data_IF_922068208752
#
_entry.id   IF_922068208752
#
_cell.length_a   1.000
_cell.length_b   1.000
_cell.length_c   1.000
_cell.angle_alpha   90.00
_cell.angle_beta   90.00
_cell.angle_gamma   90.00
#
_symmetry.space_group_name_H-M   'P 1'
#
loop_
_entity.id
_entity.type
_entity.pdbx_description
1 polymer ?
#
# COMPACT_ATOMS: atom_id res chain seq x y z
N UNK A 1 59.25 -26.65 71.62
CA UNK A 1 59.29 -26.09 73.08
C UNK A 1 57.51 -26.61 72.90
N UNK A 2 57.21 -27.13 74.37
CA UNK A 2 55.42 -27.36 74.84
C UNK A 2 55.15 -26.61 75.29
N UNK A 3 53.55 -25.94 74.83
CA UNK A 3 52.85 -26.19 75.42
C UNK A 3 51.19 -25.88 74.90
N UNK A 4 50.48 -27.28 75.70
CA UNK A 4 49.62 -28.08 75.31
C UNK A 4 48.31 -27.11 75.98
N UNK A 5 47.49 -27.02 75.37
CA UNK A 5 45.91 -26.56 76.61
C UNK A 5 44.86 -27.09 75.89
N UNK A 6 44.11 -28.43 76.27
CA UNK A 6 42.96 -29.33 76.37
C UNK A 6 41.70 -28.06 77.04
N UNK A 7 40.76 -28.18 76.42
CA UNK A 7 39.68 -27.88 77.24
C UNK A 7 38.57 -28.80 76.82
N UNK A 8 37.63 -29.31 78.20
CA UNK A 8 36.95 -30.35 77.99
C UNK A 8 35.48 -30.46 77.58
N UNK A 9 34.97 -31.11 77.17
CA UNK A 9 33.86 -31.91 76.87
C UNK A 9 32.69 -31.72 78.14
N UNK A 10 31.55 -31.46 78.57
CA UNK A 10 30.77 -31.72 79.19
C UNK A 10 29.66 -32.12 78.42
N UNK A 11 28.95 -33.17 78.96
CA UNK A 11 27.83 -33.95 78.23
C UNK A 11 26.46 -33.61 79.44
N UNK A 12 25.82 -33.52 79.61
CA UNK A 12 24.46 -33.57 80.80
C UNK A 12 23.11 -33.18 79.47
N UNK A 13 21.96 -33.99 79.71
CA UNK A 13 21.39 -34.99 79.17
C UNK A 13 19.98 -34.56 78.74
N UNK A 14 19.40 -34.91 77.59
CA UNK A 14 17.84 -34.95 76.78
C UNK A 14 17.02 -34.70 77.99
N UNK A 15 16.24 -33.74 77.72
CA UNK A 15 14.52 -33.74 78.33
C UNK A 15 13.69 -33.60 77.24
N UNK A 16 13.08 -34.22 76.77
CA UNK A 16 11.75 -34.58 75.70
C UNK A 16 10.94 -33.22 75.87
N UNK A 17 10.58 -32.11 75.22
CA UNK A 17 9.19 -32.06 75.06
C UNK A 17 8.97 -31.60 73.49
N UNK A 18 8.32 -32.23 73.09
CA UNK A 18 7.30 -32.39 71.85
C UNK A 18 6.43 -31.11 71.62
N UNK A 19 6.25 -30.69 70.50
CA UNK A 19 5.02 -29.71 70.31
C UNK A 19 5.76 -28.17 70.37
N UNK A 20 5.49 -27.06 69.29
CA UNK A 20 5.29 -27.16 67.83
C UNK A 20 5.85 -26.60 66.74
N UNK A 21 6.37 -27.24 65.58
CA UNK A 21 6.76 -26.40 64.99
C UNK A 21 5.72 -26.22 63.18
N UNK A 22 5.44 -24.91 63.86
CA UNK A 22 4.48 -23.99 63.11
C UNK A 22 5.53 -23.59 61.45
N UNK A 23 5.18 -24.47 60.93
CA UNK A 23 6.35 -24.34 59.42
C UNK A 23 5.47 -23.05 58.64
N UNK A 24 6.18 -21.88 59.42
CA UNK A 24 6.11 -20.77 57.79
C UNK A 24 6.88 -21.07 57.07
N UNK A 25 6.71 -22.52 56.32
CA UNK A 25 6.73 -22.06 54.80
C UNK A 25 6.34 -20.91 54.03
N UNK A 26 7.74 -19.73 54.00
CA UNK A 26 6.52 -18.99 53.09
C UNK A 26 6.00 -19.78 51.59
N UNK A 27 4.83 -19.43 51.64
CA UNK A 27 3.95 -19.43 50.79
C UNK A 27 4.62 -18.75 49.14
N UNK A 28 5.51 -19.39 48.68
CA UNK A 28 5.98 -18.90 47.34
C UNK A 28 5.02 -19.10 46.52
N UNK A 29 4.16 -18.28 46.53
CA UNK A 29 3.18 -18.09 45.39
C UNK A 29 3.95 -18.11 43.86
N UNK A 30 3.60 -19.20 43.44
CA UNK A 30 4.40 -19.35 42.47
C UNK A 30 4.02 -18.50 41.24
N UNK A 31 4.19 -17.59 40.99
CA UNK A 31 4.10 -16.42 39.74
C UNK A 31 3.62 -17.25 38.84
N UNK A 32 2.43 -17.13 38.37
CA UNK A 32 1.49 -17.70 36.96
C UNK A 32 2.43 -17.37 35.87
N UNK A 33 3.71 -18.35 35.79
CA UNK A 33 4.65 -18.32 34.00
C UNK A 33 3.74 -19.05 33.40
N UNK A 34 3.20 -20.28 34.08
CA UNK A 34 3.16 -21.47 32.81
C UNK A 34 1.65 -21.11 31.42
N UNK A 35 0.72 -20.07 32.24
CA UNK A 35 0.15 -20.17 31.26
C UNK A 35 0.35 -18.79 30.32
N UNK A 36 1.18 -17.79 30.39
CA UNK A 36 1.77 -16.76 29.90
C UNK A 36 2.98 -17.05 28.48
N UNK A 37 3.73 -18.85 29.09
CA UNK A 37 4.82 -19.25 28.05
C UNK A 37 3.64 -20.36 27.01
N UNK A 38 2.67 -20.77 27.35
CA UNK A 38 1.78 -21.75 26.70
C UNK A 38 0.87 -20.79 25.36
N UNK A 39 0.37 -19.34 25.58
CA UNK A 39 -0.16 -18.90 24.88
C UNK A 39 1.01 -17.91 23.92
N UNK A 40 1.79 -17.42 24.63
CA UNK A 40 3.19 -17.43 23.29
C UNK A 40 3.36 -18.15 22.17
N UNK A 41 3.57 -19.30 22.86
CA UNK A 41 3.84 -20.60 21.99
C UNK A 41 2.94 -20.93 20.95
N UNK A 42 1.35 -20.77 21.61
CA UNK A 42 0.36 -20.78 20.41
C UNK A 42 -0.10 -19.94 19.68
N UNK A 43 0.55 -18.76 20.25
CA UNK A 43 0.36 -17.45 19.16
C UNK A 43 1.35 -17.36 18.09
N UNK A 44 2.72 -17.94 18.25
CA UNK A 44 3.98 -18.04 17.67
C UNK A 44 3.73 -18.87 16.50
N UNK A 45 2.97 -20.15 16.77
CA UNK A 45 2.74 -21.00 15.68
C UNK A 45 1.59 -20.75 15.17
N UNK A 46 0.42 -20.35 15.10
CA UNK A 46 -0.33 -19.53 14.03
C UNK A 46 -0.09 -18.38 13.59
N UNK A 47 0.88 -17.45 14.07
CA UNK A 47 1.65 -16.30 13.27
C UNK A 47 2.23 -17.02 11.88
N UNK A 48 2.87 -17.88 12.46
CA UNK A 48 3.77 -18.83 11.45
C UNK A 48 2.80 -19.88 10.61
N UNK A 49 1.72 -20.24 10.51
CA UNK A 49 1.00 -20.55 9.69
C UNK A 49 -0.16 -19.50 8.89
N UNK A 50 -0.11 -17.90 9.45
CA UNK A 50 -0.76 -16.73 8.97
C UNK A 50 0.08 -16.20 8.19
N UNK A 51 1.38 -16.36 8.20
CA UNK A 51 3.01 -15.95 7.59
C UNK A 51 3.32 -16.98 6.09
N UNK A 52 2.98 -18.02 6.26
CA UNK A 52 3.30 -19.24 5.79
C UNK A 52 3.27 -18.37 3.67
N UNK A 53 4.44 -18.56 2.66
CA UNK A 53 4.49 -17.92 1.59
C UNK A 53 4.50 -16.41 1.18
N UNK A 54 4.66 -15.93 2.91
CA UNK A 54 5.39 -14.68 2.69
C UNK A 54 6.47 -14.29 2.82
N UNK A 55 7.17 -13.05 1.49
CA UNK A 55 8.49 -13.09 1.13
C UNK A 55 9.42 -12.40 2.40
N UNK A 56 8.69 -11.74 3.51
CA UNK A 56 9.23 -11.02 4.87
C UNK A 56 9.03 -11.81 6.07
N UNK A 57 9.03 -13.09 5.70
CA UNK A 57 8.20 -14.23 7.10
C UNK A 57 8.68 -13.48 8.34
N UNK A 58 9.81 -13.38 8.54
CA UNK A 58 10.26 -13.04 10.52
C UNK A 58 9.11 -11.84 10.48
N UNK A 59 9.39 -10.42 9.96
CA UNK A 59 9.07 -9.35 9.80
C UNK A 59 7.22 -9.88 9.89
N UNK A 60 6.99 -10.93 9.12
CA UNK A 60 5.02 -11.20 9.79
C UNK A 60 5.08 -11.71 10.73
N UNK A 61 5.85 -12.67 10.82
CA UNK A 61 5.53 -13.16 12.37
C UNK A 61 5.79 -12.73 13.69
N UNK A 62 6.97 -11.68 13.48
CA UNK A 62 7.02 -10.76 14.69
C UNK A 62 5.79 -9.55 15.07
N UNK A 63 5.15 -9.21 13.50
CA UNK A 63 4.10 -8.42 13.56
C UNK A 63 2.93 -9.29 14.20
N UNK A 64 2.51 -10.48 13.64
CA UNK A 64 1.20 -11.26 13.79
C UNK A 64 1.66 -11.68 15.63
N UNK A 65 2.72 -12.08 16.33
CA UNK A 65 2.58 -12.91 17.26
C UNK A 65 2.43 -11.98 18.40
N UNK A 66 2.60 -10.53 18.37
CA UNK A 66 2.37 -9.47 18.90
C UNK A 66 0.82 -9.23 19.26
N UNK A 67 0.13 -9.59 18.60
CA UNK A 67 -1.47 -9.79 18.27
C UNK A 67 -1.79 -10.47 19.55
N UNK A 68 -3.08 -9.92 20.33
CA UNK A 68 -3.48 -10.54 21.73
C UNK A 68 -4.48 -11.26 20.87
N UNK A 69 -4.48 -12.17 21.52
CA UNK A 69 -5.74 -13.66 21.24
C UNK A 69 -5.79 -13.79 19.66
N UNK A 70 -4.32 -13.74 19.48
CA UNK A 70 -4.60 -14.27 17.64
C UNK A 70 -5.52 -15.50 17.00
N UNK A 71 -4.96 -16.62 18.36
CA UNK A 71 -6.26 -17.46 17.53
C UNK A 71 -7.26 -17.45 17.57
N UNK A 72 -7.97 -16.50 17.84
CA UNK A 72 -9.88 -15.73 18.01
C UNK A 72 -9.69 -15.30 16.66
N UNK A 73 -8.95 -14.59 15.78
CA UNK A 73 -9.01 -13.44 15.34
C UNK A 73 -9.02 -14.23 13.38
N UNK A 74 -9.93 -13.94 12.88
CA UNK A 74 -10.44 -14.20 11.46
C UNK A 74 -9.25 -13.74 10.32
N UNK A 75 -8.54 -14.42 9.37
CA UNK A 75 -7.69 -13.50 8.60
C UNK A 75 -7.89 -12.52 8.04
N UNK A 76 -8.88 -11.90 7.94
CA UNK A 76 -9.57 -10.16 7.69
C UNK A 76 -9.27 -9.71 8.86
N UNK A 77 -9.47 -9.77 9.69
CA UNK A 77 -9.11 -9.39 11.51
C UNK A 77 -7.82 -8.87 11.38
N UNK A 78 -6.74 -10.13 11.20
CA UNK A 78 -5.66 -10.09 11.28
C UNK A 78 -4.65 -9.19 10.49
N UNK A 79 -5.14 -9.50 8.74
CA UNK A 79 -4.92 -8.55 7.84
C UNK A 79 -5.01 -6.98 8.32
N UNK A 80 -6.19 -6.61 8.86
CA UNK A 80 -6.79 -5.58 9.01
C UNK A 80 -5.85 -5.14 10.56
N UNK A 81 -4.97 -5.99 11.41
CA UNK A 81 -4.00 -5.30 12.78
C UNK A 81 -2.76 -5.18 11.55
N UNK A 82 -2.39 -6.06 10.70
CA UNK A 82 -0.86 -5.36 9.89
C UNK A 82 -1.03 -4.27 8.92
N UNK A 83 -2.43 -4.12 8.70
CA UNK A 83 -2.46 -2.55 7.85
C UNK A 83 -2.34 -1.31 9.17
N UNK A 84 -2.74 -1.73 9.90
CA UNK A 84 -3.08 -0.60 10.87
C UNK A 84 -1.34 -0.56 11.34
N UNK A 85 -0.42 -1.16 11.51
CA UNK A 85 0.75 -1.26 11.75
C UNK A 85 1.53 -0.29 10.82
N UNK A 86 1.16 -1.21 9.58
CA UNK A 86 1.68 -0.31 8.23
C UNK A 86 1.63 1.36 8.40
N UNK A 87 -0.14 1.36 8.70
CA UNK A 87 -0.52 2.88 8.80
C UNK A 87 0.58 3.56 9.61
N UNK A 88 1.62 3.03 10.85
CA UNK A 88 2.06 3.68 12.07
C UNK A 88 2.94 3.94 11.40
N UNK A 89 4.43 3.08 10.61
CA UNK A 89 5.28 3.01 9.97
C UNK A 89 5.22 3.87 8.77
N UNK A 90 3.86 4.10 8.24
CA UNK A 90 3.72 5.54 7.07
C UNK A 90 3.74 6.70 7.78
N UNK A 91 3.21 6.80 8.69
CA UNK A 91 3.08 7.97 9.50
C UNK A 91 4.22 9.11 9.86
N UNK A 92 5.03 7.35 10.60
CA UNK A 92 6.47 7.63 10.90
C UNK A 92 7.10 8.39 10.22
N UNK A 93 7.41 7.66 8.79
CA UNK A 93 8.26 7.87 7.59
C UNK A 93 7.67 9.30 6.98
N UNK A 94 6.44 9.14 7.10
CA UNK A 94 5.94 10.78 6.49
C UNK A 94 6.67 11.94 7.76
N UNK A 95 6.48 11.77 9.14
CA UNK A 95 7.30 12.76 9.66
C UNK A 95 8.61 12.76 9.69
N UNK A 96 9.43 11.78 9.23
CA UNK A 96 10.96 11.33 8.97
C UNK A 96 11.16 12.75 7.68
N UNK A 97 10.71 12.39 7.13
CA UNK A 97 10.61 13.47 5.56
C UNK A 97 10.07 14.78 5.47
N UNK A 98 9.14 14.67 6.35
CA UNK A 98 8.72 16.61 6.53
C UNK A 98 9.96 17.19 7.66
N UNK A 99 9.81 16.43 8.86
CA UNK A 99 11.32 16.83 9.45
C UNK A 99 12.77 17.38 9.14
N UNK A 100 12.88 16.01 7.74
CA UNK A 100 14.46 16.58 7.07
C UNK A 100 13.86 17.93 6.02
N UNK A 101 12.87 18.47 5.79
CA UNK A 101 12.19 19.59 4.71
C UNK A 101 12.45 20.95 5.87
N UNK A 102 11.99 20.49 7.01
CA UNK A 102 11.99 21.79 8.15
C UNK A 102 13.13 22.18 8.56
N UNK A 103 13.76 20.86 9.25
CA UNK A 103 15.60 20.99 9.62
C UNK A 103 16.32 21.65 8.82
N UNK A 104 16.47 21.68 6.77
CA UNK A 104 17.89 21.76 6.33
C UNK A 104 16.84 22.37 4.90
N UNK A 105 15.92 23.66 5.44
CA UNK A 105 15.13 24.18 4.17
C UNK A 105 16.16 24.93 3.32
N UNK A 106 16.91 25.87 3.94
CA UNK A 106 18.06 26.17 3.72
C UNK A 106 19.29 25.79 3.06
N UNK A 107 19.41 24.80 3.22
CA UNK A 107 20.62 23.91 2.94
C UNK A 107 20.31 22.91 1.66
N UNK A 108 19.30 22.25 1.53
CA UNK A 108 18.46 21.70 0.26
C UNK A 108 18.22 22.14 -1.12
N UNK A 109 19.11 21.82 -2.14
CA UNK A 109 18.90 21.85 -3.47
C UNK A 109 17.49 22.01 -3.45
N UNK A 110 17.06 22.44 -4.50
CA UNK A 110 15.77 22.74 -5.52
C UNK A 110 15.25 20.71 -6.11
N UNK A 111 15.98 20.42 -6.35
CA UNK A 111 15.67 18.75 -6.60
C UNK A 111 15.66 18.12 -5.63
N UNK A 112 16.10 18.52 -3.75
CA UNK A 112 16.02 17.50 -2.99
C UNK A 112 14.83 18.05 -2.41
N UNK A 113 14.25 19.17 -2.49
CA UNK A 113 13.06 19.93 -2.26
C UNK A 113 11.98 19.38 -2.68
N UNK A 114 12.07 19.43 -4.36
CA UNK A 114 10.94 18.34 -5.35
C UNK A 114 10.92 16.99 -4.52
N UNK A 115 12.11 16.08 -4.33
CA UNK A 115 12.20 14.37 -4.00
C UNK A 115 11.52 14.61 -2.84
N UNK A 116 11.59 15.65 -1.49
CA UNK A 116 10.89 15.63 -0.30
C UNK A 116 9.61 15.80 -0.84
N UNK A 117 8.91 16.80 -1.23
CA UNK A 117 7.67 16.44 -1.11
C UNK A 117 6.88 15.64 -2.56
N UNK A 118 7.34 15.33 -3.35
CA UNK A 118 7.13 13.87 -4.01
C UNK A 118 6.98 12.49 -2.94
N UNK A 119 8.05 12.16 -2.32
CA UNK A 119 7.63 11.81 -1.40
C UNK A 119 7.00 11.58 -0.25
N UNK A 120 6.79 12.73 0.49
CA UNK A 120 5.76 13.12 1.07
C UNK A 120 4.39 12.59 0.70
N UNK A 121 3.82 13.54 -0.76
CA UNK A 121 2.85 13.18 -1.37
C UNK A 121 2.57 11.65 -1.60
N UNK A 122 3.75 10.78 -1.97
CA UNK A 122 3.69 9.32 -2.08
C UNK A 122 3.55 8.64 -0.64
N UNK A 123 3.66 8.96 0.13
CA UNK A 123 3.41 8.44 1.64
C UNK A 123 1.95 8.68 1.92
N UNK A 124 1.70 10.05 1.36
CA UNK A 124 -0.19 10.07 1.47
C UNK A 124 -0.56 9.59 0.52
N UNK A 125 -0.26 8.52 -0.53
CA UNK A 125 -1.10 7.93 -1.21
C UNK A 125 -1.13 6.75 -0.48
N UNK A 126 -0.37 6.25 -0.31
CA UNK A 126 0.16 4.66 0.59
C UNK A 126 -0.93 4.72 1.70
N UNK A 127 -0.69 6.15 2.99
CA UNK A 127 -2.40 5.84 3.65
C UNK A 127 -3.70 5.69 3.45
N UNK A 128 -4.04 6.60 2.23
CA UNK A 128 -5.44 6.51 1.38
C UNK A 128 -5.09 5.31 1.14
N UNK A 129 -4.44 4.31 -0.08
CA UNK A 129 -4.63 3.27 -0.22
C UNK A 129 -4.67 1.78 0.79
N UNK A 130 -4.00 2.01 1.77
CA UNK A 130 -4.03 1.02 2.97
C UNK A 130 -5.69 1.42 3.64
N UNK A 131 -6.04 2.27 3.82
CA UNK A 131 -7.27 3.31 4.61
C UNK A 131 -8.41 2.30 3.66
N UNK A 132 -8.22 2.47 2.48
CA UNK A 132 -9.35 2.08 1.49
C UNK A 132 -9.58 0.48 1.34
N UNK A 133 -8.00 -0.59 1.74
CA UNK A 133 -8.57 -1.69 1.78
C UNK A 133 -8.89 -2.33 2.94
N UNK A 134 -8.44 -1.23 4.27
CA UNK A 134 -9.09 -1.38 5.30
C UNK A 134 -10.90 -1.31 5.41
N UNK A 135 -11.27 -0.28 4.92
CA UNK A 135 -12.64 -0.25 4.75
C UNK A 135 -13.16 -1.26 3.79
N UNK A 136 -12.74 -1.51 2.44
CA UNK A 136 -13.31 -3.17 2.26
C UNK A 136 -13.65 -3.89 3.14
N UNK A 137 -12.25 -4.36 3.54
CA UNK A 137 -11.87 -5.64 4.39
C UNK A 137 -13.20 -6.22 6.14
N UNK A 138 -13.48 -4.43 6.13
CA UNK A 138 -14.27 -4.27 7.41
C UNK A 138 -15.59 -4.21 6.51
N UNK A 139 -15.88 -4.30 5.45
CA UNK A 139 -17.16 -4.41 4.63
C UNK A 139 -17.82 -5.58 4.61
N UNK A 140 -19.39 -5.90 4.49
CA UNK A 140 -19.94 -7.14 4.51
C UNK A 140 -19.30 -8.08 3.07
N UNK A 141 -19.68 -7.35 1.95
CA UNK A 141 -18.90 -8.09 1.05
C UNK A 141 -17.64 -7.61 0.22
N UNK A 142 -16.60 -6.45 0.60
CA UNK A 142 -15.86 -5.96 0.28
C UNK A 142 -14.89 -7.20 -0.20
N UNK A 143 -14.44 -8.14 0.91
CA UNK A 143 -13.17 -8.74 0.48
C UNK A 143 -13.93 -9.59 -0.96
N UNK A 144 -15.03 -10.00 -1.03
CA UNK A 144 -15.54 -10.54 -2.32
C UNK A 144 -15.72 -9.64 -3.44
N UNK A 145 -15.97 -8.81 -3.70
CA UNK A 145 -16.57 -8.01 -4.70
C UNK A 145 -14.90 -7.15 -4.89
N UNK A 146 -14.02 -6.46 -4.23
CA UNK A 146 -13.34 -5.64 -4.72
C UNK A 146 -11.84 -6.31 -3.77
N UNK A 147 -11.91 -7.82 -4.03
CA UNK A 147 -10.69 -8.02 -4.07
C UNK A 147 -9.20 -7.69 -5.11
N UNK A 148 -9.82 -7.52 -6.24
CA UNK A 148 -8.50 -6.80 -7.29
C UNK A 148 -8.28 -6.13 -7.11
N UNK A 149 -9.47 -4.82 -6.44
CA UNK A 149 -8.62 -3.52 -6.13
C UNK A 149 -8.07 -3.25 -5.14
N UNK A 150 -8.75 -3.85 -3.55
CA UNK A 150 -7.12 -4.29 -2.86
C UNK A 150 -6.17 -4.78 -3.23
N UNK A 151 -5.52 -5.77 -4.13
CA UNK A 151 -4.55 -6.11 -4.93
C UNK A 151 -3.90 -4.91 -5.25
N UNK A 152 -4.41 -3.91 -6.44
CA UNK A 152 -3.76 -3.14 -6.52
C UNK A 152 -3.54 -2.28 -5.72
N UNK A 153 -4.38 -1.57 -4.73
CA UNK A 153 -3.46 -0.71 -3.58
C UNK A 153 -3.17 -0.88 -3.49
N UNK A 154 -2.34 -2.42 -2.59
CA UNK A 154 -1.35 -2.55 -1.90
C UNK A 154 -0.39 -2.69 -3.02
N UNK A 155 -0.50 -2.63 -3.70
CA UNK A 155 0.61 -3.60 -5.27
C UNK A 155 1.25 -2.13 -5.77
N UNK A 156 0.38 -0.64 -5.88
CA UNK A 156 0.47 0.89 -5.56
C UNK A 156 1.48 1.29 -4.63
N UNK A 157 0.81 0.93 -3.00
CA UNK A 157 1.13 1.54 -2.22
C UNK A 157 2.85 1.13 -1.51
N UNK A 158 2.92 -0.44 -2.27
CA UNK A 158 4.95 -0.83 -2.75
C UNK A 158 5.59 0.24 -3.27
N UNK A 159 4.52 0.03 -4.87
CA UNK A 159 5.88 0.88 -5.41
C UNK A 159 5.99 2.24 -5.31
N UNK A 160 4.73 3.21 -4.53
CA UNK A 160 4.86 4.15 -4.11
C UNK A 160 6.31 4.49 -3.32
N UNK A 161 7.10 3.60 -2.32
CA UNK A 161 7.81 3.37 -1.45
C UNK A 161 9.35 3.44 -2.57
N UNK A 162 9.27 2.99 -3.76
CA UNK A 162 10.49 2.85 -4.50
C UNK A 162 10.45 3.71 -5.22
N UNK A 163 9.62 4.47 -5.96
CA UNK A 163 9.28 6.02 -6.06
C UNK A 163 9.86 6.48 -5.51
N UNK A 164 9.73 7.09 -4.62
CA UNK A 164 10.20 8.16 -2.90
C UNK A 164 11.31 7.65 -3.40
N UNK A 165 12.07 6.55 -3.08
CA UNK A 165 14.05 6.52 -3.03
C UNK A 165 14.18 6.51 -4.51
N UNK A 166 13.45 6.44 -5.68
CA UNK A 166 13.92 7.18 -7.13
C UNK A 166 14.38 8.43 -7.30
N UNK A 167 13.41 8.99 -6.49
CA UNK A 167 13.77 10.62 -6.04
C UNK A 167 15.06 10.91 -5.86
N UNK A 168 15.74 10.00 -5.05
CA UNK A 168 17.43 10.60 -4.55
C UNK A 168 18.40 9.94 -5.15
N UNK A 169 17.91 8.83 -6.14
CA UNK A 169 18.64 8.20 -6.54
C UNK A 169 20.31 8.74 -7.54
N UNK A 170 20.52 10.26 -7.58
CA UNK A 170 21.74 10.56 -8.64
C UNK A 170 21.92 12.04 -7.67
N UNK A 171 23.09 12.40 -7.62
CA UNK A 171 24.07 13.14 -7.17
C UNK A 171 24.40 13.26 -5.54
N UNK A 172 23.88 14.23 -4.99
CA UNK A 172 24.84 14.18 -3.55
C UNK A 172 23.37 14.11 -2.29
N UNK A 173 22.64 13.44 -3.15
CA UNK A 173 21.32 12.70 -2.28
C UNK A 173 21.20 11.77 -1.48
N UNK A 174 22.69 10.94 -1.48
CA UNK A 174 22.58 9.47 -1.37
C UNK A 174 21.93 9.71 0.47
N UNK A 175 22.58 10.62 1.29
CA UNK A 175 22.49 10.85 2.78
C UNK A 175 20.48 10.46 2.94
N UNK A 176 20.31 11.43 1.98
CA UNK A 176 18.58 11.61 2.44
C UNK A 176 18.01 10.45 2.17
N UNK A 177 18.95 9.60 0.91
CA UNK A 177 18.29 7.97 0.70
C UNK A 177 18.58 7.41 1.64
N UNK A 178 19.24 7.12 1.76
CA UNK A 178 20.08 6.58 3.28
C UNK A 178 19.26 6.41 4.76
N UNK A 179 19.09 8.03 4.80
CA UNK A 179 18.09 8.12 5.62
C UNK A 179 16.59 7.89 5.81
N UNK A 180 16.11 7.58 4.71
CA UNK A 180 14.48 7.37 4.31
C UNK A 180 14.30 5.60 4.14
N UNK A 181 15.39 4.96 3.90
CA UNK A 181 15.51 3.46 2.98
C UNK A 181 15.04 2.81 3.83
N UNK A 182 15.83 3.04 5.22
CA UNK A 182 14.87 1.62 6.02
C UNK A 182 13.27 1.89 6.44
N UNK A 183 12.44 3.00 6.71
CA UNK A 183 11.15 3.63 6.88
C UNK A 183 10.81 2.85 5.26
N UNK A 184 10.46 3.11 4.23
CA UNK A 184 10.37 2.65 3.48
C UNK A 184 10.25 1.04 2.64
N UNK A 185 11.46 0.49 3.02
CA UNK A 185 11.55 -0.47 2.85
C UNK A 185 10.43 -1.40 4.19
N UNK A 186 10.12 -1.08 5.07
CA UNK A 186 9.77 -1.55 6.06
C UNK A 186 7.91 -1.21 5.93
N UNK A 187 7.71 -0.76 5.44
CA UNK A 187 6.38 -0.08 4.45
C UNK A 187 6.18 -1.23 3.96
N UNK A 188 7.43 -1.40 2.76
CA UNK A 188 6.75 -2.62 1.34
C UNK A 188 7.08 -3.99 1.83
N UNK A 189 8.03 -3.92 2.73
CA UNK A 189 7.74 -5.62 3.19
C UNK A 189 6.41 -5.62 4.23
N UNK A 190 5.74 -4.84 4.73
CA UNK A 190 4.52 -5.17 5.35
C UNK A 190 3.52 -5.27 4.08
N UNK A 191 3.09 -4.54 3.06
CA UNK A 191 2.82 -4.40 2.36
C UNK A 191 2.75 -5.34 1.45
N UNK A 192 3.81 -6.21 1.04
CA UNK A 192 4.24 -7.22 0.42
C UNK A 192 3.60 -8.56 1.05
N UNK A 193 3.64 -8.29 2.67
CA UNK A 193 3.41 -9.48 3.16
C UNK A 193 1.91 -9.55 3.39
N UNK A 194 1.05 -8.00 3.15
CA UNK A 194 -0.34 -8.03 3.51
C UNK A 194 -0.96 -8.32 1.97
N UNK A 195 -0.56 -8.45 0.75
CA UNK A 195 -0.90 -8.93 -0.69
C UNK A 195 -1.10 -10.78 -0.30
N UNK A 196 -0.39 -11.57 0.30
CA UNK A 196 -0.41 -12.47 0.58
C UNK A 196 -1.36 -12.93 1.57
N UNK A 197 -0.76 -12.07 2.85
CA UNK A 197 -2.66 -12.62 4.06
C UNK A 197 -3.96 -12.40 3.16
N UNK A 198 -3.70 -11.26 2.02
CA UNK A 198 -4.67 -10.96 1.64
C UNK A 198 -5.79 -11.80 0.19
N UNK A 199 -4.55 -13.05 0.15
CA UNK A 199 -5.07 -13.96 -0.68
C UNK A 199 -6.03 -15.16 -0.29
N UNK A 200 -5.32 -15.15 1.60
CA UNK A 200 -6.04 -16.09 3.04
C UNK A 200 -7.32 -15.58 3.36
N UNK A 201 -7.23 -14.62 2.89
CA UNK A 201 -9.28 -13.91 3.20
C UNK A 201 -10.19 -14.82 2.45
N UNK A 202 -11.12 -15.42 3.58
CA UNK A 202 -12.07 -16.49 2.72
C UNK A 202 -13.30 -15.24 2.83
N UNK A 203 -13.84 -15.18 1.53
CA UNK A 203 -15.23 -14.09 1.56
C UNK A 203 -16.06 -15.02 2.06
N UNK A 204 -17.63 -14.42 2.13
CA UNK A 204 -18.63 -14.81 3.52
C UNK A 204 -19.67 -15.14 1.82
N UNK A 205 -20.10 -16.62 2.05
CA UNK A 205 -20.66 -17.09 1.52
C UNK A 205 -21.54 -16.77 0.64
N UNK A 206 -22.34 -15.87 1.22
CA UNK A 206 -23.50 -15.26 0.97
C UNK A 206 -22.82 -13.37 0.14
N UNK A 207 -22.10 -13.51 -0.18
CA UNK A 207 -21.44 -12.46 -1.44
C UNK A 207 -20.89 -13.38 -2.50
N UNK A 208 -20.43 -14.34 -2.26
CA UNK A 208 -20.56 -15.26 -3.67
C UNK A 208 -21.54 -14.56 -4.83
N UNK A 209 -21.41 -14.09 -5.58
CA UNK A 209 -22.30 -14.04 -6.54
C UNK A 209 -22.43 -15.13 -8.02
N UNK A 210 -23.45 -15.38 -8.40
CA UNK A 210 -24.16 -16.77 -9.11
C UNK A 210 -22.98 -16.60 -10.84
N UNK A 211 -22.52 -14.74 -10.66
CA UNK A 211 -21.39 -15.12 -11.44
C UNK A 211 -19.79 -15.21 -10.75
N UNK A 212 -18.94 -16.22 -11.26
CA UNK A 212 -17.89 -16.49 -10.63
C UNK A 212 -17.27 -15.26 -10.51
N UNK A 213 -17.20 -14.74 -9.40
CA UNK A 213 -16.36 -13.45 -8.77
C UNK A 213 -14.48 -14.07 -9.56
N UNK A 214 -14.13 -12.96 -10.38
CA UNK A 214 -13.12 -12.92 -11.16
C UNK A 214 -11.87 -13.86 -10.56
N UNK A 215 -12.07 -13.99 -9.01
CA UNK A 215 -11.37 -14.69 -8.32
C UNK A 215 -11.84 -16.81 -8.90
N UNK A 216 -12.42 -17.31 -9.33
CA UNK A 216 -12.50 -18.52 -9.83
C UNK A 216 -11.15 -18.52 -11.09
N UNK A 217 -10.57 -17.60 -11.43
CA UNK A 217 -9.53 -17.52 -12.42
C UNK A 217 -7.99 -17.20 -11.89
N UNK A 218 -8.16 -17.23 -10.59
CA UNK A 218 -6.87 -16.68 -9.60
C UNK A 218 -6.18 -17.98 -8.81
N UNK A 219 -7.01 -18.68 -8.47
CA UNK A 219 -6.74 -20.15 -7.84
C UNK A 219 -6.76 -21.43 -8.64
N UNK A 220 -5.96 -21.60 -9.18
CA UNK A 220 -5.17 -22.80 -9.60
C UNK A 220 -4.95 -22.58 -11.00
N UNK A 221 -3.17 -22.86 -10.90
CA UNK A 221 -1.93 -23.44 -12.00
C UNK A 221 -1.65 -22.01 -12.33
N UNK A 222 -0.34 -22.29 -12.64
CA UNK A 222 0.69 -20.77 -13.33
C UNK A 222 0.76 -20.36 -14.56
N UNK A 223 -0.72 -20.95 -15.23
CA UNK A 223 -1.36 -20.74 -16.45
C UNK A 223 -2.29 -19.16 -16.59
N UNK A 224 -2.57 -18.73 -15.57
CA UNK A 224 -3.51 -17.28 -15.91
C UNK A 224 -3.08 -16.16 -15.80
N UNK A 225 -1.47 -15.93 -15.64
CA UNK A 225 -1.00 -14.61 -15.96
C UNK A 225 -0.85 -14.62 -17.42
N UNK A 226 -1.68 -14.96 -17.85
CA UNK A 226 -2.09 -14.92 -19.79
C UNK A 226 -2.87 -14.55 -19.97
N UNK A 227 -4.10 -14.08 -19.09
CA UNK A 227 -5.75 -13.24 -19.44
C UNK A 227 -5.31 -11.91 -19.59
N UNK A 228 -4.60 -11.21 -18.82
CA UNK A 228 -4.76 -10.38 -18.73
C UNK A 228 -3.55 -10.08 -20.40
N UNK A 229 -2.70 -10.07 -20.39
CA UNK A 229 -1.74 -10.27 -21.79
C UNK A 229 -2.55 -10.88 -22.45
N UNK A 230 -3.49 -11.70 -23.08
CA UNK A 230 -4.18 -12.00 -24.09
C UNK A 230 -5.44 -11.13 -25.21
N UNK A 231 -4.23 -10.48 -25.96
CA UNK A 231 -5.48 -9.85 -26.68
C UNK A 231 -6.33 -10.95 -27.65
N UNK A 232 -7.58 -10.22 -27.37
CA UNK A 232 -8.61 -11.03 -28.34
C UNK A 232 -8.73 -10.68 -30.07
N UNK A 233 -9.07 -11.82 -30.22
CA UNK A 233 -9.54 -11.59 -32.02
C UNK A 233 -9.55 -10.27 -32.55
N UNK A 234 -10.17 -9.32 -31.58
CA UNK A 234 -10.24 -8.43 -32.45
C UNK A 234 -9.21 -6.88 -31.93
N UNK A 235 -7.95 -7.10 -31.18
CA UNK A 235 -6.45 -6.76 -30.68
C UNK A 235 -6.60 -6.19 -29.67
N UNK A 236 -8.06 -6.51 -28.57
CA UNK A 236 -8.55 -5.98 -27.35
C UNK A 236 -7.88 -6.64 -26.11
N UNK A 237 -6.95 -6.27 -25.23
CA UNK A 237 -6.89 -6.66 -24.12
C UNK A 237 -8.03 -7.34 -23.49
N UNK A 238 -7.70 -8.46 -22.80
CA UNK A 238 -8.35 -8.82 -22.49
C UNK A 238 -9.20 -8.37 -21.13
N UNK A 239 -8.68 -7.70 -20.03
CA UNK A 239 -8.81 -6.81 -19.19
C UNK A 239 -10.03 -5.60 -19.58
N UNK A 240 -10.04 -5.12 -20.80
CA UNK A 240 -10.97 -4.07 -21.12
C UNK A 240 -12.49 -4.33 -21.68
N UNK A 241 -13.49 -3.74 -21.03
CA UNK A 241 -14.55 -3.93 -20.85
C UNK A 241 -14.67 -3.89 -22.70
N UNK A 242 -16.19 -4.85 -22.98
CA UNK A 242 -16.88 -4.56 -23.74
C UNK A 242 -17.30 -3.29 -24.21
N UNK A 243 -17.84 -2.74 -23.40
CA UNK A 243 -18.35 -1.31 -23.84
C UNK A 243 -17.26 -0.01 -24.06
N UNK A 244 -16.55 -0.60 -23.64
CA UNK A 244 -15.36 0.67 -23.84
C UNK A 244 -14.46 0.51 -24.77
N UNK A 245 -14.32 -1.07 -25.57
CA UNK A 245 -13.99 -1.60 -26.55
C UNK A 245 -15.02 -0.90 -28.03
N UNK A 246 -16.37 -1.06 -27.94
CA UNK A 246 -17.20 -0.44 -28.66
C UNK A 246 -17.03 1.27 -28.61
N UNK A 247 -16.15 1.82 -27.70
CA UNK A 247 -16.11 3.86 -27.91
C UNK A 247 -14.88 3.76 -28.97
N UNK A 248 -13.94 2.89 -28.63
CA UNK A 248 -12.76 2.87 -29.39
C UNK A 248 -12.87 2.62 -31.15
N UNK A 249 -13.48 1.90 -31.33
CA UNK A 249 -14.47 0.96 -32.76
C UNK A 249 -15.18 1.71 -33.23
N UNK A 250 -15.90 2.76 -32.63
CA UNK A 250 -16.59 3.66 -33.53
C UNK A 250 -16.07 4.94 -34.15
N UNK A 251 -16.67 5.19 -35.39
CA UNK A 251 -15.95 6.22 -36.50
C UNK A 251 -16.51 7.21 -35.98
N UNK A 252 -17.14 7.78 -35.06
CA UNK A 252 -17.25 9.09 -34.95
C UNK A 252 -17.13 9.29 -33.22
N UNK A 253 -15.74 9.56 -32.66
CA UNK A 253 -15.55 9.83 -31.40
C UNK A 253 -15.95 11.13 -30.78
N UNK A 254 -16.17 11.94 -31.92
CA UNK A 254 -16.92 13.43 -31.49
C UNK A 254 -18.38 13.27 -31.06
N UNK A 255 -19.11 12.48 -31.57
CA UNK A 255 -20.13 12.39 -31.18
C UNK A 255 -20.54 11.57 -29.96
N UNK A 256 -19.38 10.90 -29.22
CA UNK A 256 -19.86 10.71 -28.13
C UNK A 256 -18.99 10.84 -26.79
N UNK A 257 -18.18 12.26 -27.32
CA UNK A 257 -17.59 13.10 -26.40
C UNK A 257 -18.13 13.91 -25.69
N UNK A 258 -17.48 13.90 -24.68
CA UNK A 258 -18.01 15.05 -23.41
C UNK A 258 -17.48 16.44 -23.42
N UNK A 259 -16.41 16.16 -23.81
CA UNK A 259 -15.40 17.94 -24.42
C UNK A 259 -14.34 17.41 -25.47
N UNK A 260 -14.56 18.38 -26.47
CA UNK A 260 -13.53 18.72 -27.93
C UNK A 260 -12.44 19.31 -27.02
N UNK A 261 -11.01 18.93 -27.46
CA UNK A 261 -10.05 19.66 -26.80
C UNK A 261 -8.98 19.76 -28.85
N UNK A 262 -9.09 20.83 -29.14
CA UNK A 262 -8.73 21.44 -30.58
C UNK A 262 -7.71 22.73 -30.31
N UNK A 263 -6.29 22.39 -30.86
CA UNK A 263 -5.73 23.58 -30.42
C UNK A 263 -5.64 24.77 -31.45
N UNK A 264 -6.37 24.29 -32.59
CA UNK A 264 -6.87 25.24 -33.77
C UNK A 264 -8.14 26.11 -32.91
N UNK A 265 -8.56 26.27 -31.64
CA UNK A 265 -9.68 26.80 -31.12
C UNK A 265 -11.06 26.19 -31.73
N UNK A 266 -11.33 25.32 -32.50
CA UNK A 266 -12.34 24.23 -33.12
C UNK A 266 -13.17 23.76 -32.22
N UNK A 267 -12.72 23.67 -30.59
CA UNK A 267 -13.43 22.33 -29.56
C UNK A 267 -13.33 23.96 -28.13
N UNK A 268 -13.82 22.67 -27.52
CA UNK A 268 -14.46 23.36 -26.03
C UNK A 268 -12.95 23.88 -25.87
N UNK A 269 -12.00 23.34 -25.54
CA UNK A 269 -10.57 23.88 -24.84
C UNK A 269 -9.82 24.17 -25.86
N UNK A 270 -8.66 24.59 -25.69
CA UNK A 270 -7.39 24.39 -26.78
C UNK A 270 -6.09 23.69 -25.80
N UNK A 271 -6.70 23.50 -24.75
CA UNK A 271 -5.40 23.20 -23.89
C UNK A 271 -6.40 21.64 -23.23
N UNK A 272 -5.58 20.83 -23.04
CA UNK A 272 -5.75 19.22 -22.63
C UNK A 272 -6.04 19.58 -20.91
N UNK A 273 -5.15 19.87 -20.24
CA UNK A 273 -5.01 20.53 -18.72
C UNK A 273 -6.34 20.88 -18.43
N UNK A 274 -7.08 21.78 -18.90
CA UNK A 274 -8.46 22.83 -19.01
C UNK A 274 -9.42 21.84 -19.41
N UNK A 275 -9.55 20.77 -19.85
CA UNK A 275 -10.70 20.04 -20.15
C UNK A 275 -10.68 18.75 -19.15
N UNK A 276 -9.32 18.48 -18.31
CA UNK A 276 -9.30 18.13 -17.41
C UNK A 276 -10.23 18.66 -16.52
N UNK A 277 -9.72 19.75 -16.18
CA UNK A 277 -10.05 20.75 -15.34
C UNK A 277 -11.83 20.66 -14.75
N UNK A 278 -12.34 21.02 -16.48
CA UNK A 278 -13.99 20.80 -16.14
C UNK A 278 -14.56 19.73 -16.46
N UNK A 279 -14.01 18.57 -16.26
CA UNK A 279 -14.20 17.22 -15.77
C UNK A 279 -15.06 17.17 -14.65
N UNK A 280 -16.26 16.42 -14.04
CA UNK A 280 -16.81 16.50 -13.30
C UNK A 280 -16.16 15.29 -12.04
N UNK A 281 -16.07 16.24 -11.13
CA UNK A 281 -15.15 15.36 -10.04
C UNK A 281 -16.59 14.41 -9.82
N UNK A 282 -15.85 13.08 -8.75
CA UNK A 282 -16.57 11.78 -8.29
C UNK A 282 -17.39 11.28 -9.40
N UNK A 283 -17.30 11.43 -10.42
CA UNK A 283 -18.26 11.02 -11.65
C UNK A 283 -18.18 9.01 -11.65
N UNK A 284 -19.76 8.34 -11.32
CA UNK A 284 -19.56 7.31 -11.62
C UNK A 284 -19.91 6.88 -12.73
N UNK A 285 -20.08 7.97 -14.31
CA UNK A 285 -20.35 8.00 -15.33
C UNK A 285 -19.17 7.85 -16.09
N UNK A 286 -18.33 7.18 -17.29
CA UNK A 286 -17.24 7.45 -17.80
C UNK A 286 -17.27 9.22 -18.51
N UNK A 287 -16.06 10.09 -18.41
CA UNK A 287 -16.27 10.90 -18.90
C UNK A 287 -15.00 11.06 -19.67
N UNK A 288 -15.51 11.32 -21.52
CA UNK A 288 -14.84 11.23 -22.40
C UNK A 288 -14.62 12.73 -22.84
N UNK A 289 -13.25 12.59 -23.15
CA UNK A 289 -11.86 13.97 -23.84
C UNK A 289 -11.57 13.57 -24.64
N UNK A 290 -12.49 13.74 -26.13
CA UNK A 290 -11.51 14.24 -26.95
C UNK A 290 -10.90 14.97 -27.79
N UNK A 291 -9.61 14.23 -28.15
CA UNK A 291 -8.07 15.05 -28.24
C UNK A 291 -7.79 14.88 -29.61
N UNK A 292 -8.65 16.53 -30.85
CA UNK A 292 -8.18 16.37 -31.75
C UNK A 292 -6.33 16.22 -32.55
N UNK A 293 -5.73 15.88 -34.05
CA UNK A 293 -4.65 15.71 -34.01
C UNK A 293 -4.36 17.22 -33.85
N UNK A 294 -2.59 17.10 -33.39
CA UNK A 294 -2.03 18.03 -33.02
C UNK A 294 -0.74 17.81 -31.85
N UNK A 295 -0.12 18.60 -31.75
CA UNK A 295 1.27 18.44 -30.91
C UNK A 295 1.22 19.38 -29.56
N UNK A 296 0.62 18.33 -28.73
CA UNK A 296 0.10 19.31 -27.33
C UNK A 296 1.23 18.92 -25.98
N UNK A 297 1.92 20.61 -25.78
CA UNK A 297 3.33 20.42 -24.76
C UNK A 297 2.63 20.94 -23.46
N UNK A 298 2.47 19.95 -23.23
CA UNK A 298 1.47 19.94 -21.71
C UNK A 298 2.10 18.61 -20.62
N UNK A 299 2.26 19.14 -19.52
CA UNK A 299 2.53 17.95 -18.17
C UNK A 299 1.44 18.19 -17.79
N UNK A 300 0.23 16.97 -18.34
CA UNK A 300 -1.15 16.82 -17.38
C UNK A 300 -1.21 15.92 -16.30
N UNK A 301 -1.46 17.34 -14.99
CA UNK A 301 -2.14 16.55 -14.18
C UNK A 301 -3.70 16.03 -13.41
N UNK A 302 -3.82 15.28 -13.14
CA UNK A 302 -5.26 14.20 -13.15
C UNK A 302 -5.47 14.29 -11.92
N UNK A 303 -6.19 15.59 -10.86
CA UNK A 303 -6.68 15.21 -9.96
C UNK A 303 -7.15 14.17 -9.29
N UNK A 304 -6.67 13.14 -8.04
CA UNK A 304 -7.38 12.44 -7.50
C UNK A 304 -8.93 12.18 -7.60
N UNK A 305 -9.86 13.59 -7.37
CA UNK A 305 -10.88 13.49 -7.51
C UNK A 305 -11.51 13.09 -9.12
N UNK A 306 -11.05 13.36 -9.87
CA UNK A 306 -11.56 12.87 -10.93
C UNK A 306 -11.49 11.71 -11.98
N UNK A 307 -12.43 10.83 -11.32
CA UNK A 307 -12.54 10.05 -11.71
C UNK A 307 -13.57 9.64 -13.08
N UNK A 308 -12.72 8.33 -13.63
CA UNK A 308 -13.70 7.70 -14.96
C UNK A 308 -13.60 8.77 -16.22
N UNK A 309 -12.14 9.38 -15.93
CA UNK A 309 -12.00 10.02 -17.22
C UNK A 309 -11.21 9.02 -18.85
N UNK A 310 -11.57 9.34 -19.14
CA UNK A 310 -11.06 8.60 -20.86
C UNK A 310 -10.51 9.65 -21.92
N UNK A 311 -9.22 9.61 -22.09
CA UNK A 311 -8.77 10.24 -23.34
C UNK A 311 -9.00 9.32 -24.64
N UNK A 312 -9.38 10.17 -25.31
CA UNK A 312 -9.53 9.48 -26.85
C UNK A 312 -8.82 10.36 -28.65
N UNK A 313 -8.10 10.19 -29.04
CA UNK A 313 -7.01 10.62 -29.75
C UNK A 313 -7.50 10.43 -31.26
N UNK A 314 -7.80 11.13 -32.62
CA UNK A 314 -7.51 10.68 -33.81
C UNK A 314 -7.20 9.87 -34.20
N UNK A 315 -5.69 9.15 -33.53
CA UNK A 315 -5.12 8.03 -33.68
C UNK A 315 -3.60 8.30 -33.31
N UNK A 316 -2.77 6.84 -33.39
CA UNK A 316 -1.76 7.27 -32.99
C UNK A 316 -0.89 7.54 -34.07
N UNK A 317 0.09 8.66 -33.68
CA UNK A 317 0.88 9.33 -34.01
C UNK A 317 0.11 11.13 -34.62
N UNK A 318 -0.85 11.00 -34.77
CA UNK A 318 -2.15 12.04 -35.01
C UNK A 318 -2.18 12.75 -33.63
N UNK A 319 -2.61 12.48 -32.61
CA UNK A 319 -2.61 13.19 -31.16
C UNK A 319 -1.57 12.65 -30.33
N UNK A 320 -0.64 14.05 -30.26
CA UNK A 320 0.64 13.84 -29.51
C UNK A 320 0.30 14.57 -27.83
N UNK A 321 0.63 14.26 -26.95
CA UNK A 321 0.86 14.88 -25.79
C UNK A 321 2.29 14.70 -25.49
N UNK A 322 2.41 15.53 -25.32
CA UNK A 322 4.48 15.93 -25.23
C UNK A 322 4.63 16.65 -23.51
N UNK A 323 5.35 16.39 -22.83
CA UNK A 323 6.44 17.13 -22.01
C UNK A 323 7.32 17.51 -22.23
N UNK A 324 7.85 18.56 -21.51
CA UNK A 324 9.23 19.01 -21.81
C UNK A 324 9.91 18.84 -20.21
N UNK A 325 9.49 18.56 -19.40
CA UNK A 325 9.91 17.98 -17.99
C UNK A 325 11.06 16.77 -18.17
N UNK A 326 12.26 17.36 -17.41
CA UNK A 326 13.48 16.11 -16.97
C UNK A 326 14.64 16.84 -15.95
N UNK A 327 15.42 15.83 -15.92
CA UNK A 327 16.15 15.83 -14.40
C UNK A 327 17.15 17.10 -13.94
N UNK A 328 17.67 16.99 -15.75
CA UNK A 328 18.97 17.96 -16.23
C UNK A 328 18.34 19.33 -15.82
N UNK A 329 16.94 19.95 -16.08
CA UNK A 329 16.36 20.57 -15.97
C UNK A 329 15.71 21.24 -14.54
N UNK A 330 16.12 20.06 -13.38
CA UNK A 330 15.63 20.59 -11.96
C UNK A 330 14.24 19.76 -11.55
N UNK A 331 13.54 18.86 -12.21
CA UNK A 331 12.63 18.25 -12.02
C UNK A 331 12.96 16.95 -11.51
N UNK A 332 12.28 16.40 -11.05
CA UNK A 332 12.57 15.10 -10.38
C UNK A 332 11.53 13.63 -11.86
N UNK A 333 12.16 12.58 -11.61
CA UNK A 333 11.45 11.47 -12.80
C UNK A 333 10.06 11.06 -11.89
N UNK A 334 9.80 11.62 -11.00
CA UNK A 334 7.87 11.42 -10.71
C UNK A 334 7.30 12.50 -11.48
N UNK A 335 7.53 14.00 -11.24
CA UNK A 335 6.93 15.45 -11.62
C UNK A 335 7.43 15.15 -13.05
N UNK A 336 8.20 14.61 -14.02
CA UNK A 336 8.93 14.80 -15.29
C UNK A 336 7.74 14.02 -15.99
N UNK A 337 6.45 13.07 -15.74
CA UNK A 337 5.55 12.40 -16.65
C UNK A 337 4.79 13.50 -17.17
N UNK A 338 4.43 13.33 -18.67
CA UNK A 338 3.98 14.29 -19.49
C UNK A 338 2.50 13.61 -18.96
N UNK A 339 1.80 12.44 -18.42
CA UNK A 339 0.44 12.18 -17.92
C UNK A 339 0.84 11.92 -16.52
N UNK A 340 0.08 12.21 -15.42
CA UNK A 340 0.03 11.57 -14.37
C UNK A 340 -0.78 11.96 -13.46
N UNK A 341 -1.48 11.14 -12.39
CA UNK A 341 -2.30 11.46 -11.04
C UNK A 341 -1.06 12.07 -10.12
N UNK A 342 -1.53 13.20 -9.55
CA UNK A 342 -1.09 13.81 -8.67
C UNK A 342 -2.03 14.01 -7.64
N UNK A 343 -1.68 14.52 -6.53
CA UNK A 343 -2.25 15.12 -4.97
C UNK A 343 -2.35 16.95 -5.52
N UNK A 344 -2.84 17.42 -5.57
CA UNK A 344 -3.08 18.64 -5.57
C UNK A 344 -3.71 19.01 -4.12
N UNK A 345 -3.19 19.40 -3.33
CA UNK A 345 -3.34 19.46 -1.97
C UNK A 345 -4.44 20.01 -1.51
N UNK A 346 -5.50 19.23 -0.66
CA UNK A 346 -6.91 19.35 -0.22
C UNK A 346 -7.48 18.40 0.05
N UNK A 347 -7.60 18.19 1.82
CA UNK A 347 -8.54 16.70 2.12
C UNK A 347 -9.55 16.58 1.77
N UNK A 348 -9.71 15.42 2.15
CA UNK A 348 -10.83 14.24 2.26
C UNK A 348 -11.34 13.34 1.27
N UNK A 349 -10.85 12.16 1.00
CA UNK A 349 -11.71 10.88 0.79
C UNK A 349 -12.73 10.49 -0.35
N UNK A 350 -12.09 9.88 -1.22
CA UNK A 350 -12.80 8.54 -1.11
C UNK A 350 -12.59 7.46 -3.21
N UNK A 351 -11.90 6.60 -3.11
CA UNK A 351 -11.46 6.22 -3.83
C UNK A 351 -12.17 4.95 -5.47
N UNK A 352 -11.79 5.27 -6.44
CA UNK A 352 -11.42 4.48 -7.34
C UNK A 352 -10.71 4.74 -8.68
N UNK A 353 -9.71 4.27 -8.88
CA UNK A 353 -8.88 4.82 -10.00
C UNK A 353 -9.18 4.05 -10.97
N UNK A 354 -9.47 4.77 -12.94
CA UNK A 354 -9.20 3.76 -13.96
C UNK A 354 -8.94 5.15 -15.09
N UNK A 355 -7.62 5.46 -15.09
CA UNK A 355 -7.79 6.32 -16.61
C UNK A 355 -7.11 5.47 -17.72
N UNK A 356 -8.19 5.01 -18.50
CA UNK A 356 -7.73 4.40 -20.00
C UNK A 356 -7.73 5.37 -20.88
N UNK A 357 -6.15 5.15 -20.84
CA UNK A 357 -5.61 5.98 -22.83
C UNK A 357 -5.34 4.81 -23.75
N UNK A 358 -6.32 5.26 -24.82
CA UNK A 358 -6.47 4.90 -25.46
C UNK A 358 -6.25 5.60 -27.08
N UNK A 359 -4.80 5.61 -27.86
CA UNK A 359 -5.08 5.60 -29.45
C UNK A 359 -5.38 4.81 -29.83
N UNK A 360 -6.45 5.42 -31.13
CA UNK A 360 -6.50 4.51 -32.10
C UNK A 360 -5.63 3.93 -32.82
N UNK A 361 -5.52 2.57 -33.20
CA UNK A 361 -4.76 2.52 -33.84
C UNK A 361 -4.65 3.12 -35.61
#
# INVERSE_FOLDING_TARGET
MNLTKKTKFVLLPLSFLTITFLVLFPTFKTSQTTHNHLHIHRNLAIAESHCDGTLYHDLCVDTLSAIPNLHKKSMAEVLCHTLNVTEDEVRSSESNVTGLECANKDALSPLQKHGLADCHELLQRTMDELRTVYREMTSQCGPARHFTDMVTFLSAAMTYQYTCLDGFAVGSNRTIRQFIQPGLFNISHHVSNSLVMLKKVHAPRHCNSSSPPYYNKYGGDEDDLADANRVDPSGFPGWMKKRDRRILQQANATTRADLVVAKDGSGNFTTVEAAVAAAPNNSDTRFVIYIKGGAYYENIEVDKKKRNIMFLGDGIGKTMIKGNRNVVDGWTTFRSATLGMFLTFIFHYNIFYFCLFFLRP
#
